data_IF_989535184906
#
_entry.id   IF_989535184906
#
_cell.length_a   1.000
_cell.length_b   1.000
_cell.length_c   1.000
_cell.angle_alpha   90.00
_cell.angle_beta   90.00
_cell.angle_gamma   90.00
#
_symmetry.space_group_name_H-M   'P 1'
#
loop_
_entity.id
_entity.type
_entity.pdbx_description
1 polymer ?
#
# COMPACT_ATOMS: atom_id res chain seq x y z
N UNK A 1 -11.03 -0.22 4.27
CA UNK A 1 -11.02 -0.12 5.42
C UNK A 1 -12.00 -0.89 6.43
N UNK A 2 -11.82 -1.68 7.38
CA UNK A 2 -12.92 -1.94 8.43
C UNK A 2 -12.35 -1.95 9.85
N UNK A 3 -13.09 -1.63 10.67
CA UNK A 3 -12.62 -1.58 12.36
C UNK A 3 -13.50 -2.73 13.18
N UNK A 4 -12.49 -3.97 13.61
CA UNK A 4 -13.01 -5.35 14.54
C UNK A 4 -12.26 -4.51 15.58
N UNK A 5 -13.29 -5.17 16.71
CA UNK A 5 -13.07 -5.10 17.92
C UNK A 5 -12.67 -6.61 18.67
N UNK A 6 -11.00 -6.17 19.31
CA UNK A 6 -10.54 -7.48 20.12
C UNK A 6 -11.23 -7.48 21.09
N UNK A 7 -10.83 -8.55 22.16
CA UNK A 7 -10.80 -8.88 23.05
C UNK A 7 -10.63 -8.59 24.34
N UNK A 8 -9.78 -7.06 24.47
CA UNK A 8 -8.68 -6.71 25.32
C UNK A 8 -9.33 -5.25 24.90
N UNK A 9 -10.76 -4.67 24.59
CA UNK A 9 -11.22 -3.92 24.24
C UNK A 9 -9.92 -2.64 22.92
N UNK A 10 -9.32 -3.19 22.19
CA UNK A 10 -8.66 -2.46 21.28
C UNK A 10 -9.19 -3.01 20.07
N UNK A 11 -9.00 -2.55 19.19
CA UNK A 11 -10.13 -2.54 17.61
C UNK A 11 -8.31 -3.26 16.66
N UNK A 12 -8.76 -4.01 15.68
CA UNK A 12 -7.70 -3.87 14.62
C UNK A 12 -8.50 -3.04 13.30
N UNK A 13 -7.20 -2.65 12.61
CA UNK A 13 -7.35 -2.13 11.28
C UNK A 13 -7.51 -3.02 10.00
N UNK A 14 -8.25 -3.35 9.64
CA UNK A 14 -8.42 -4.21 8.63
C UNK A 14 -8.52 -3.64 7.57
N UNK A 15 -7.86 -4.57 6.26
CA UNK A 15 -8.28 -4.11 4.94
C UNK A 15 -8.36 -5.22 4.34
N UNK A 16 -10.45 -4.96 3.70
CA UNK A 16 -10.46 -6.26 3.18
C UNK A 16 -10.67 -6.18 1.32
N UNK A 17 -10.58 -7.80 0.90
CA UNK A 17 -10.83 -7.69 -0.19
C UNK A 17 -11.59 -8.11 -0.72
N UNK A 18 -12.62 -7.40 -1.38
CA UNK A 18 -14.05 -8.15 -1.54
C UNK A 18 -14.35 -8.59 -3.19
N UNK A 19 -14.62 -9.59 -3.51
CA UNK A 19 -15.55 -9.98 -5.04
C UNK A 19 -16.42 -10.68 -4.70
N UNK A 20 -17.35 -9.81 -5.47
CA UNK A 20 -18.85 -10.61 -5.56
C UNK A 20 -19.27 -10.88 -4.54
N UNK A 21 -19.39 -9.87 -3.57
CA UNK A 21 -20.23 -10.16 -2.41
C UNK A 21 -19.31 -11.07 -1.12
N UNK A 22 -18.89 -11.67 -1.53
CA UNK A 22 -17.68 -12.38 -0.97
C UNK A 22 -16.07 -11.77 -0.27
N UNK A 23 -15.99 -11.65 0.75
CA UNK A 23 -14.52 -11.45 1.06
C UNK A 23 -13.14 -12.82 1.05
N UNK A 24 -12.42 -12.10 0.02
CA UNK A 24 -11.75 -13.03 -0.45
C UNK A 24 -10.30 -12.81 0.03
N UNK A 25 -9.64 -12.14 0.83
CA UNK A 25 -8.74 -11.41 1.68
C UNK A 25 -9.20 -10.99 2.73
N UNK A 26 -8.32 -10.46 3.81
CA UNK A 26 -8.12 -9.73 5.02
C UNK A 26 -7.09 -9.52 5.43
N UNK A 27 -6.77 -8.34 5.42
CA UNK A 27 -5.11 -7.84 6.69
C UNK A 27 -5.47 -6.84 7.28
N UNK A 28 -4.91 -7.06 8.53
CA UNK A 28 -4.39 -6.39 9.72
C UNK A 28 -3.38 -5.76 9.69
N UNK A 29 -3.33 -4.61 9.52
CA UNK A 29 -2.21 -3.28 9.71
C UNK A 29 -1.57 -3.93 10.35
N UNK A 30 0.31 -4.12 9.92
CA UNK A 30 1.09 -4.31 10.43
C UNK A 30 1.60 -3.55 11.56
N UNK A 31 1.76 -1.92 10.92
CA UNK A 31 2.73 -0.59 11.25
C UNK A 31 1.65 0.11 11.97
N UNK A 32 1.26 0.48 13.13
CA UNK A 32 0.39 1.64 13.97
C UNK A 32 0.76 2.62 13.24
N UNK A 33 0.43 3.55 13.57
CA UNK A 33 1.18 5.23 13.28
C UNK A 33 1.51 5.34 14.61
N UNK A 34 2.45 5.14 15.36
CA UNK A 34 3.01 5.98 16.35
C UNK A 34 4.07 7.00 15.91
N UNK A 35 3.75 8.11 15.56
CA UNK A 35 4.35 9.01 15.21
C UNK A 35 3.64 10.29 15.08
N UNK A 36 4.66 11.38 14.97
CA UNK A 36 3.85 13.02 14.94
C UNK A 36 2.96 13.19 16.24
N UNK A 37 3.43 12.87 17.38
CA UNK A 37 2.27 13.05 18.53
C UNK A 37 0.73 12.14 18.72
N UNK A 38 0.82 11.38 17.46
CA UNK A 38 0.14 10.00 17.85
C UNK A 38 0.03 8.92 17.69
N UNK A 39 -0.40 8.04 18.97
CA UNK A 39 -0.27 6.93 19.35
C UNK A 39 -1.44 5.95 18.87
N UNK A 40 -1.24 4.99 17.53
CA UNK A 40 -2.85 4.75 17.40
C UNK A 40 -2.78 3.37 18.13
N UNK A 41 -1.84 2.40 18.50
CA UNK A 41 -1.44 1.43 19.58
C UNK A 41 -1.75 1.75 20.84
N UNK A 42 -2.36 2.85 21.37
CA UNK A 42 -3.20 2.74 22.06
C UNK A 42 -4.63 2.42 22.55
N UNK A 43 -5.47 2.07 21.17
CA UNK A 43 -6.66 1.53 20.47
C UNK A 43 -6.48 0.39 20.13
N UNK A 44 -5.51 0.47 19.05
CA UNK A 44 -5.37 -0.74 18.01
C UNK A 44 -4.03 -1.96 18.27
N UNK A 45 -4.77 -2.87 17.62
CA UNK A 45 -3.73 -3.94 17.77
C UNK A 45 -2.97 -4.28 16.89
N UNK A 46 -1.59 -4.40 16.46
CA UNK A 46 -0.56 -4.78 15.02
C UNK A 46 -1.18 -5.93 14.62
N UNK A 47 -1.73 -6.16 13.93
CA UNK A 47 -1.64 -7.23 12.44
C UNK A 47 0.17 -8.45 13.14
N UNK A 48 -0.35 -9.85 12.73
CA UNK A 48 0.79 -10.81 12.94
C UNK A 48 0.98 -11.11 11.87
N UNK A 49 0.33 -11.06 10.55
CA UNK A 49 0.39 -11.64 9.37
C UNK A 49 0.91 -10.35 8.24
N UNK A 50 1.76 -11.38 7.16
CA UNK A 50 2.42 -10.92 6.21
C UNK A 50 1.36 -10.20 5.15
N UNK A 51 0.99 -8.95 3.89
CA UNK A 51 0.33 -8.71 3.41
C UNK A 51 -0.26 -9.44 2.56
N UNK A 52 -1.80 -9.86 2.31
CA UNK A 52 -2.14 -11.15 1.29
C UNK A 52 -1.69 -10.74 0.13
N UNK A 53 -1.32 -11.84 -1.19
CA UNK A 53 -1.54 -11.25 -2.34
C UNK A 53 -2.81 -12.31 -3.24
N UNK A 54 -3.65 -11.63 -3.62
CA UNK A 54 -4.79 -11.84 -4.36
C UNK A 54 -4.62 -11.69 -5.78
N UNK A 55 -5.22 -12.61 -6.64
CA UNK A 55 -5.38 -13.02 -8.00
C UNK A 55 -6.73 -12.28 -8.43
N UNK A 56 -6.74 -10.91 -8.94
CA UNK A 56 -7.33 -10.06 -9.65
C UNK A 56 -7.60 -10.52 -11.20
N UNK A 57 -8.34 -11.59 -11.97
CA UNK A 57 -7.84 -11.44 -13.54
C UNK A 57 -6.62 -11.42 -14.25
N UNK A 58 -6.21 -12.58 -13.09
CA UNK A 58 -4.64 -13.11 -13.66
C UNK A 58 -3.84 -12.20 -12.85
N UNK A 59 -3.78 -10.93 -12.63
CA UNK A 59 -3.02 -9.74 -11.80
C UNK A 59 -3.27 -10.13 -10.55
N UNK A 60 -1.31 -10.23 -9.83
CA UNK A 60 -1.46 -10.43 -8.78
C UNK A 60 -0.97 -8.89 -7.62
N UNK A 61 -2.33 -8.70 -7.04
CA UNK A 61 -2.50 -7.53 -6.24
C UNK A 61 -2.25 -8.25 -4.58
N UNK A 62 -1.52 -6.91 -4.00
CA UNK A 62 -0.54 -6.72 -2.86
C UNK A 62 -1.30 -5.96 -2.09
N UNK A 63 -1.69 -5.70 -1.06
CA UNK A 63 -2.20 -4.49 -0.11
C UNK A 63 -1.50 -3.98 0.77
N UNK A 64 -1.77 -2.84 0.81
CA UNK A 64 -0.60 -2.14 2.22
C UNK A 64 -1.44 -1.03 2.91
N UNK A 65 -1.89 -0.74 4.18
CA UNK A 65 -2.51 0.12 5.00
C UNK A 65 -1.75 1.30 5.18
N UNK A 66 -1.43 2.58 5.07
CA UNK A 66 -1.67 3.81 5.22
C UNK A 66 0.15 3.81 5.55
N UNK A 67 0.20 4.15 7.25
CA UNK A 67 1.36 3.85 7.36
C UNK A 67 2.52 2.76 6.95
N UNK A 68 2.13 1.48 6.52
CA UNK A 68 2.99 0.63 5.85
C UNK A 68 3.79 1.26 4.87
N UNK A 69 3.08 2.02 4.23
CA UNK A 69 3.90 2.57 3.24
C UNK A 69 5.38 3.41 3.07
N UNK A 70 5.60 3.45 4.56
CA UNK A 70 6.83 3.76 5.19
C UNK A 70 8.01 2.66 5.26
N UNK A 71 7.90 1.70 5.20
CA UNK A 71 8.50 0.42 5.45
C UNK A 71 8.87 -0.17 4.65
N UNK A 72 9.36 -0.02 3.88
CA UNK A 72 9.69 -0.86 2.54
C UNK A 72 10.42 -2.29 2.39
N UNK A 73 10.04 -2.98 3.71
CA UNK A 73 10.20 -4.14 3.68
C UNK A 73 8.95 -4.93 3.60
N UNK A 74 7.78 -4.16 3.98
CA UNK A 74 6.46 -4.66 3.47
C UNK A 74 5.98 -4.58 2.26
N UNK A 75 6.47 -3.48 1.38
CA UNK A 75 5.95 -3.33 -0.19
C UNK A 75 7.13 -4.74 -0.57
N UNK A 76 8.12 -4.72 -0.36
CA UNK A 76 9.45 -5.86 -0.44
C UNK A 76 8.76 -7.16 -0.74
N UNK A 77 8.21 -7.76 0.59
CA UNK A 77 7.75 -8.79 1.03
C UNK A 77 6.21 -9.00 0.03
N UNK A 78 5.76 -8.11 -0.53
CA UNK A 78 4.58 -8.35 -1.87
C UNK A 78 5.51 -8.65 -2.86
N UNK A 79 5.94 -7.68 -3.30
CA UNK A 79 7.27 -7.80 -4.71
C UNK A 79 7.90 -9.54 -4.88
N UNK A 80 8.73 -9.97 -3.50
CA UNK A 80 9.31 -10.96 -3.76
C UNK A 80 8.21 -12.35 -3.98
N UNK A 81 7.25 -12.11 -3.60
CA UNK A 81 5.95 -13.15 -3.85
C UNK A 81 5.59 -12.89 -4.85
N UNK A 82 6.07 -11.99 -5.84
CA UNK A 82 5.55 -12.03 -7.20
C UNK A 82 4.24 -11.11 -7.24
N UNK A 83 3.75 -10.10 -6.29
CA UNK A 83 2.67 -8.81 -6.73
C UNK A 83 3.43 -8.10 -7.94
N UNK A 84 2.12 -7.95 -8.64
CA UNK A 84 2.37 -7.23 -10.15
C UNK A 84 2.07 -5.33 -9.94
N UNK A 85 1.06 -5.56 -8.80
CA UNK A 85 1.24 -4.12 -8.41
C UNK A 85 0.53 -4.22 -6.86
N UNK A 86 0.62 -3.00 -5.96
CA UNK A 86 0.56 -3.01 -4.75
C UNK A 86 -0.64 -1.92 -4.63
N UNK A 87 -1.79 -2.36 -3.63
CA UNK A 87 -2.74 -1.21 -3.18
C UNK A 87 -2.56 -0.27 -2.25
N UNK A 88 -1.85 1.05 -1.66
CA UNK A 88 -2.63 0.92 -0.68
C UNK A 88 -3.55 2.11 -0.12
N UNK A 89 -4.56 1.71 0.68
CA UNK A 89 -5.84 2.08 1.08
C UNK A 89 -4.74 3.14 2.38
N UNK A 90 -5.51 4.26 2.59
CA UNK A 90 -5.43 5.63 3.72
C UNK A 90 -6.06 6.60 4.01
N UNK A 91 -6.11 6.93 4.77
CA UNK A 91 -6.78 8.15 5.88
C UNK A 91 -5.13 9.31 5.92
N UNK A 92 -4.41 9.78 5.15
CA UNK A 92 -3.16 10.45 5.14
C UNK A 92 -3.02 11.63 5.83
N UNK A 93 -3.03 11.46 7.26
CA UNK A 93 -3.34 12.97 7.66
C UNK A 93 -2.36 14.67 6.94
N UNK A 94 -2.66 15.47 6.84
CA UNK A 94 -2.13 16.41 6.45
C UNK A 94 -1.59 17.11 7.62
N UNK A 95 -0.63 18.02 7.23
CA UNK A 95 0.67 18.48 8.05
C UNK A 95 1.60 18.88 7.61
N UNK A 96 2.88 19.44 7.74
CA UNK A 96 4.31 19.47 7.26
C UNK A 96 4.72 18.61 6.52
N UNK A 97 5.22 18.65 5.63
CA UNK A 97 5.88 17.57 4.38
C UNK A 97 4.76 16.23 4.15
N UNK A 98 3.89 16.17 4.67
CA UNK A 98 3.07 14.83 4.80
C UNK A 98 2.60 14.61 3.02
N UNK A 99 1.81 15.66 2.17
CA UNK A 99 1.54 15.25 1.26
C UNK A 99 3.49 15.29 -0.03
N UNK A 100 4.25 15.82 0.45
CA UNK A 100 5.67 14.98 0.08
C UNK A 100 5.91 13.95 0.22
N UNK A 101 5.86 13.21 1.55
CA UNK A 101 5.99 12.50 2.12
C UNK A 101 5.12 11.22 1.58
N UNK A 102 4.04 11.21 0.65
CA UNK A 102 3.35 10.77 0.34
C UNK A 102 3.66 10.56 -0.90
N UNK A 103 3.62 11.49 -1.75
CA UNK A 103 4.46 11.31 -3.24
C UNK A 103 5.80 10.48 -3.16
N UNK A 104 6.31 11.14 -2.32
CA UNK A 104 8.06 10.13 -2.45
C UNK A 104 7.67 9.11 -2.39
N UNK A 105 7.49 8.54 -1.38
CA UNK A 105 7.12 7.11 -0.53
C UNK A 105 5.99 6.28 -1.86
N UNK A 106 5.03 6.45 -2.11
CA UNK A 106 4.50 5.78 -3.07
C UNK A 106 5.31 5.87 -4.28
N UNK A 107 5.86 6.18 -4.94
CA UNK A 107 6.86 6.56 -6.54
C UNK A 107 7.96 5.43 -5.69
N UNK A 108 8.29 5.58 -4.15
CA UNK A 108 9.57 4.14 -4.07
C UNK A 108 9.17 3.52 -4.43
N UNK A 109 7.92 3.10 -3.67
CA UNK A 109 7.46 1.76 -3.64
C UNK A 109 7.16 1.26 -4.74
N UNK A 110 7.16 1.77 -5.89
CA UNK A 110 6.59 1.88 -7.27
C UNK A 110 7.94 1.10 -8.37
N UNK A 111 9.19 1.86 -7.92
CA UNK A 111 10.40 1.78 -8.49
C UNK A 111 11.27 0.92 -8.08
N UNK A 112 11.31 0.90 -6.69
CA UNK A 112 12.35 -0.39 -5.93
C UNK A 112 11.66 -1.86 -6.13
N UNK A 113 10.53 -1.83 -6.56
CA UNK A 113 9.75 -3.27 -6.43
C UNK A 113 9.38 -3.53 -7.91
N UNK A 114 9.72 -2.61 -9.21
CA UNK A 114 9.10 -2.68 -10.32
C UNK A 114 7.83 -3.34 -10.42
N UNK A 115 7.07 -2.95 -9.73
CA UNK A 115 5.59 -3.38 -9.71
C UNK A 115 4.91 -1.94 -9.62
N UNK A 116 3.07 -1.96 -10.03
CA UNK A 116 2.52 -0.48 -10.12
C UNK A 116 2.53 -0.20 -8.72
N UNK A 117 2.01 0.67 -8.39
CA UNK A 117 1.11 1.38 -7.03
C UNK A 117 -0.02 2.02 -7.18
N UNK A 118 -0.96 1.77 -6.71
CA UNK A 118 -2.31 2.40 -6.85
C UNK A 118 -2.59 2.99 -5.03
N UNK A 119 -1.96 4.12 -4.94
CA UNK A 119 -2.40 4.65 -3.49
C UNK A 119 -3.58 5.50 -3.48
N UNK A 120 -4.37 5.19 -2.89
CA UNK A 120 -5.62 5.96 -2.31
C UNK A 120 -5.90 6.57 -1.10
N UNK A 121 -6.06 7.55 -0.90
CA UNK A 121 -5.82 8.74 0.80
C UNK A 121 -7.49 9.19 0.54
N UNK A 122 -8.01 8.97 1.46
CA UNK A 122 -9.04 9.62 1.95
C UNK A 122 -8.69 11.13 1.74
N UNK A 123 -9.82 11.87 0.72
CA UNK A 123 -9.93 13.32 1.13
C UNK A 123 -10.61 14.06 1.91
N UNK A 124 -10.18 15.40 3.02
CA UNK A 124 -11.21 15.94 4.21
C UNK A 124 -10.51 17.05 4.54
N UNK A 125 -10.73 17.47 5.40
CA UNK A 125 -10.19 18.55 6.28
C UNK A 125 -9.06 18.20 6.81
N UNK A 126 -8.77 16.89 7.21
CA UNK A 126 -8.35 15.91 7.74
C UNK A 126 -6.57 15.52 7.37
N UNK A 127 -7.46 14.89 6.07
CA UNK A 127 -6.58 14.19 5.12
C UNK A 127 -6.70 14.43 3.73
N UNK A 128 -5.28 14.12 3.42
CA UNK A 128 -4.68 15.11 2.14
C UNK A 128 -5.49 14.54 0.80
N UNK A 129 -6.24 13.54 0.63
CA UNK A 129 -6.53 13.09 -0.57
C UNK A 129 -5.29 12.65 -1.00
N UNK A 130 -4.75 13.20 -2.44
CA UNK A 130 -3.91 13.10 -3.43
C UNK A 130 -3.83 11.42 -3.78
N UNK A 131 -4.94 11.00 -4.26
CA UNK A 131 -4.81 9.52 -5.00
C UNK A 131 -4.12 9.36 -5.94
N UNK A 132 -3.11 8.35 -6.25
CA UNK A 132 -2.19 8.04 -6.90
C UNK A 132 -2.02 6.62 -8.15
N UNK A 133 -1.82 6.91 -9.17
CA UNK A 133 -1.45 5.04 -9.98
C UNK A 133 0.01 5.49 -10.56
N UNK A 134 1.16 4.82 -10.26
CA UNK A 134 2.34 4.85 -10.22
C UNK A 134 2.55 3.78 -10.99
N UNK A 135 3.23 3.70 -12.38
CA UNK A 135 3.91 2.99 -13.18
C UNK A 135 5.47 2.08 -12.31
N UNK A 136 5.70 1.21 -12.70
CA UNK A 136 6.99 -0.28 -12.41
C UNK A 136 7.94 1.04 -12.93
N UNK A 137 8.19 1.60 -13.30
CA UNK A 137 9.49 2.89 -13.45
C UNK A 137 9.12 4.18 -12.76
N UNK A 138 8.03 3.87 -11.66
CA UNK A 138 7.89 5.42 -11.05
C UNK A 138 7.54 6.19 -11.30
N UNK A 139 6.78 6.29 -12.58
CA UNK A 139 6.41 7.49 -13.04
C UNK A 139 4.78 7.41 -12.81
N UNK A 140 3.94 8.97 -12.57
CA UNK A 140 2.68 8.99 -12.17
C UNK A 140 1.72 8.99 -13.31
N UNK A 141 1.06 8.23 -13.50
CA UNK A 141 0.47 7.87 -14.64
C UNK A 141 -1.55 8.54 -14.18
N UNK A 142 -1.71 8.57 -13.62
CA UNK A 142 -3.13 9.08 -13.09
C UNK A 142 -2.82 10.03 -11.23
N UNK A 143 -3.50 11.08 -11.12
CA UNK A 143 -3.14 11.44 -9.80
C UNK A 143 -4.14 12.33 -9.25
N UNK A 144 -5.06 12.23 -8.39
CA UNK A 144 -6.03 13.53 -8.08
C UNK A 144 -5.66 14.27 -7.49
N UNK A 145 -6.11 15.44 -7.38
CA UNK A 145 -5.69 16.66 -6.18
C UNK A 145 -6.25 16.64 -4.75
N UNK A 146 -6.13 17.59 -3.88
CA UNK A 146 -6.26 17.71 -2.38
C UNK A 146 -7.76 18.09 -2.58
N UNK A 147 -8.29 18.37 -3.10
CA UNK A 147 -9.60 19.17 -2.96
C UNK A 147 -10.98 18.08 -3.77
N UNK A 148 -11.99 17.66 -2.66
CA UNK A 148 -12.73 17.36 -3.43
C UNK A 148 -12.27 15.72 -3.63
N UNK A 149 -13.89 14.71 -3.76
CA UNK A 149 -13.31 13.64 -4.15
C UNK A 149 -13.29 12.83 -5.47
N UNK A 150 -12.39 13.00 -5.97
CA UNK A 150 -11.74 12.46 -7.28
C UNK A 150 -11.48 11.19 -8.03
N UNK A 151 -12.55 10.69 -9.04
CA UNK A 151 -11.83 9.09 -9.69
C UNK A 151 -11.24 9.62 -10.49
N UNK A 152 -10.05 8.91 -10.36
CA UNK A 152 -8.90 8.47 -11.36
C UNK A 152 -8.99 7.02 -11.62
N UNK A 153 -8.70 6.63 -13.17
CA UNK A 153 -8.64 5.75 -14.05
C UNK A 153 -7.35 5.30 -14.88
N UNK A 154 -6.95 4.27 -15.18
CA UNK A 154 -5.68 3.71 -16.07
C UNK A 154 -5.31 2.25 -16.01
N UNK A 155 -5.13 2.01 -17.48
CA UNK A 155 -5.15 0.45 -17.69
C UNK A 155 -3.62 0.23 -17.07
N UNK A 156 -3.73 -0.97 -16.76
CA UNK A 156 -2.27 -1.27 -16.61
C UNK A 156 -1.80 -2.82 -17.91
N UNK A 157 -0.72 -2.26 -18.10
CA UNK A 157 -0.07 -3.05 -18.90
C UNK A 157 0.96 -4.56 -18.84
N UNK A 158 0.84 -5.31 -19.21
CA UNK A 158 1.49 -6.38 -18.54
C UNK A 158 3.43 -6.28 -19.86
N UNK A 159 3.04 -5.69 -20.45
CA UNK A 159 4.22 -5.08 -21.78
C UNK A 159 5.20 -3.91 -21.01
N UNK A 160 4.54 -3.19 -20.47
CA UNK A 160 5.04 -1.96 -19.40
C UNK A 160 6.38 -2.58 -18.14
N UNK A 161 5.40 -3.65 -17.50
CA UNK A 161 5.58 -4.49 -16.24
C UNK A 161 6.80 -5.26 -16.83
N UNK A 162 6.48 -5.93 -17.51
CA UNK A 162 7.84 -6.84 -17.72
C UNK A 162 9.10 -6.33 -18.79
N UNK A 163 8.51 -5.35 -19.36
CA UNK A 163 9.97 -4.47 -19.79
C UNK A 163 10.74 -3.46 -18.76
N UNK A 164 9.82 -2.61 -17.42
CA UNK A 164 10.08 -2.81 -16.63
C UNK A 164 11.22 -3.40 -15.54
N UNK A 165 10.60 -4.70 -15.33
CA UNK A 165 11.47 -5.97 -14.84
C UNK A 165 12.81 -6.58 -15.42
N UNK A 166 12.50 -6.68 -16.59
CA UNK A 166 13.92 -6.69 -17.74
C UNK A 166 14.63 -5.32 -17.79
N UNK A 167 14.24 -4.16 -17.73
CA UNK A 167 15.46 -3.41 -18.11
C UNK A 167 15.94 -3.05 -16.66
N UNK A 168 15.48 -3.14 -15.60
CA UNK A 168 15.98 -2.67 -14.26
C UNK A 168 15.56 -4.35 -13.14
N UNK A 169 16.11 -5.09 -13.64
CA UNK A 169 16.09 -6.55 -12.57
C UNK A 169 16.41 -6.31 -10.91
N UNK A 170 15.56 -5.91 -10.44
CA UNK A 170 16.20 -5.25 -8.83
C UNK A 170 15.93 -6.62 -8.01
N UNK A 171 14.93 -6.83 -8.33
CA UNK A 171 14.40 -7.97 -7.83
C UNK A 171 15.09 -9.43 -7.65
N UNK A 172 15.71 -9.58 -8.76
CA UNK A 172 16.95 -10.73 -8.69
C UNK A 172 18.67 -9.68 -8.61
N UNK A 173 18.49 -8.70 -8.02
CA UNK A 173 20.08 -8.76 -7.82
C UNK A 173 19.64 -8.15 -6.50
N UNK A 174 18.60 -8.70 -5.58
CA UNK A 174 18.44 -8.30 -4.44
C UNK A 174 19.72 -9.43 -3.49
N UNK A 175 20.36 -8.99 -2.36
CA UNK A 175 21.64 -9.62 -1.39
C UNK A 175 21.17 -9.95 -0.28
N UNK A 176 19.84 -9.56 0.20
CA UNK A 176 19.06 -10.03 1.29
C UNK A 176 18.56 -11.10 0.83
N UNK A 177 17.78 -11.53 2.12
CA UNK A 177 17.06 -12.43 2.09
C UNK A 177 15.34 -11.82 2.29
N UNK A 178 14.27 -12.72 2.10
CA UNK A 178 13.29 -12.37 2.00
C UNK A 178 12.73 -11.75 3.29
N UNK A 179 12.24 -10.20 3.48
CA UNK A 179 11.42 -9.83 4.52
C UNK A 179 10.97 -10.81 5.08
N UNK A 180 11.03 -11.05 6.65
CA UNK A 180 9.97 -11.86 7.51
C UNK A 180 9.76 -10.85 8.73
N UNK A 181 8.08 -11.73 9.35
CA UNK A 181 8.20 -10.94 10.18
C UNK A 181 8.89 -11.71 11.78
N UNK A 182 9.32 -11.10 12.99
CA UNK A 182 10.20 -11.66 14.10
C UNK A 182 9.62 -12.42 14.34
N UNK A 183 9.76 -14.23 14.95
CA UNK A 183 8.82 -15.19 15.40
C UNK A 183 8.38 -14.15 16.87
#
# INVERSE_FOLDING_TARGET
QVTERDADSRVSNTFLVIRDGEIIAEYRKLHLYDAFAARESDVVLPGDALPPIVDIDGWKIGVMTCYDVRFPETARSLAVRGADAIVVSAAWVRGPLKEQHWKLLTAARALENTCYVLACSEVSSRNIGCCRIIDPMGEVVAEAGDEGAELIATGLSRECLASARQIMPVLQNRRFADPQLPD
#
